data_IF_669987857581
#
_entry.id   IF_669987857581
#
_cell.length_a   1.000
_cell.length_b   1.000
_cell.length_c   1.000
_cell.angle_alpha   90.00
_cell.angle_beta   90.00
_cell.angle_gamma   90.00
#
_symmetry.space_group_name_H-M   'P 1'
#
loop_
_entity.id
_entity.type
_entity.pdbx_description
1 polymer ?
#
# COMPACT_ATOMS: atom_id res chain seq x y z
N UNK A 1 3.43 26.25 27.28
CA UNK A 1 4.45 25.94 26.05
C UNK A 1 4.87 27.18 25.14
N UNK A 2 6.17 26.26 25.05
CA UNK A 2 7.54 27.46 25.18
C UNK A 2 7.41 27.72 23.20
N UNK A 3 7.67 29.00 22.97
CA UNK A 3 8.33 29.45 21.43
C UNK A 3 8.93 28.94 20.90
N UNK A 4 9.90 28.01 21.98
CA UNK A 4 10.72 26.63 20.85
C UNK A 4 10.16 25.46 20.18
N UNK A 5 9.04 25.12 20.63
CA UNK A 5 8.84 23.82 19.99
C UNK A 5 7.71 24.20 19.32
N UNK A 6 7.23 25.86 19.21
CA UNK A 6 6.48 26.34 17.94
C UNK A 6 7.48 26.37 16.48
N UNK A 7 8.95 26.96 16.81
CA UNK A 7 9.47 26.78 15.81
C UNK A 7 10.14 25.56 15.34
N UNK A 8 9.98 24.93 16.32
CA UNK A 8 10.70 23.27 15.49
C UNK A 8 9.61 22.57 14.63
N UNK A 9 8.20 22.44 15.40
CA UNK A 9 7.25 22.24 14.23
C UNK A 9 7.18 22.69 13.19
N UNK A 10 7.16 24.15 12.91
CA UNK A 10 7.27 24.77 11.56
C UNK A 10 8.47 24.50 10.82
N UNK A 11 9.37 24.27 11.46
CA UNK A 11 10.16 24.11 10.72
C UNK A 11 10.65 22.64 10.01
N UNK A 12 9.82 21.62 10.74
CA UNK A 12 9.51 20.29 10.62
C UNK A 12 8.19 20.02 9.13
N UNK A 13 7.56 20.59 9.45
CA UNK A 13 6.32 21.15 8.29
C UNK A 13 7.02 21.29 7.33
N UNK A 14 8.15 22.94 7.39
CA UNK A 14 8.29 23.26 6.02
C UNK A 14 9.31 22.59 5.29
N UNK A 15 9.83 21.80 6.27
CA UNK A 15 10.85 20.97 5.47
C UNK A 15 10.66 19.87 4.47
N UNK A 16 9.10 19.06 5.38
CA UNK A 16 8.49 17.96 4.88
C UNK A 16 7.63 18.03 3.55
N UNK A 17 7.29 19.70 3.37
CA UNK A 17 6.39 20.21 2.32
C UNK A 17 7.31 20.43 1.33
N UNK A 18 9.35 20.26 1.57
CA UNK A 18 9.67 20.59 0.18
C UNK A 18 9.77 19.24 -0.33
N UNK A 19 9.97 18.00 0.54
CA UNK A 19 10.64 16.92 0.37
C UNK A 19 8.98 15.95 -0.73
N UNK A 20 7.60 16.94 -0.59
CA UNK A 20 7.17 16.27 -1.42
C UNK A 20 6.58 17.09 -3.07
N UNK A 21 7.59 18.35 -2.84
CA UNK A 21 6.94 18.92 -4.17
C UNK A 21 7.27 18.79 -5.62
N UNK A 22 8.11 17.61 -5.95
CA UNK A 22 8.52 16.83 -7.09
C UNK A 22 7.50 16.05 -7.05
N UNK A 23 6.31 15.68 -6.71
CA UNK A 23 5.30 14.52 -6.79
C UNK A 23 3.95 16.02 -7.56
N UNK A 24 4.19 17.08 -7.26
CA UNK A 24 3.45 18.62 -7.66
C UNK A 24 3.56 18.33 -8.91
N UNK A 25 2.26 17.93 -9.70
CA UNK A 25 2.16 18.11 -11.58
C UNK A 25 1.43 19.04 -11.72
N UNK A 26 2.27 20.22 -12.21
CA UNK A 26 1.84 21.24 -13.14
C UNK A 26 0.53 20.78 -14.59
N UNK A 27 -0.43 20.49 -14.52
CA UNK A 27 -1.45 19.65 -15.86
C UNK A 27 -1.59 21.12 -16.66
N UNK A 28 -1.54 22.07 -16.20
CA UNK A 28 -1.26 23.51 -17.66
C UNK A 28 -0.22 23.48 -18.29
N UNK A 29 0.84 23.64 -17.51
CA UNK A 29 2.06 23.96 -18.34
C UNK A 29 2.67 22.65 -18.91
N UNK A 30 1.84 21.55 -19.22
CA UNK A 30 1.95 20.66 -19.82
C UNK A 30 2.12 20.87 -21.18
N UNK A 31 2.87 21.00 -22.20
CA UNK A 31 2.96 21.86 -23.64
C UNK A 31 2.64 20.57 -24.39
N UNK A 32 3.05 19.17 -24.14
CA UNK A 32 3.18 18.01 -25.11
C UNK A 32 2.12 16.84 -25.07
N UNK A 33 1.77 16.19 -26.01
CA UNK A 33 0.63 15.36 -25.26
C UNK A 33 1.17 14.19 -24.78
N UNK A 34 2.40 13.88 -24.20
CA UNK A 34 2.90 13.00 -23.37
C UNK A 34 4.19 13.50 -22.77
N UNK A 35 3.69 13.75 -21.76
CA UNK A 35 5.22 14.26 -20.98
C UNK A 35 5.47 12.92 -19.75
N UNK A 36 6.86 12.42 -19.67
CA UNK A 36 7.24 11.29 -18.59
C UNK A 36 7.95 11.89 -17.40
N UNK A 37 7.73 11.39 -16.58
CA UNK A 37 8.55 11.53 -14.70
C UNK A 37 9.31 10.69 -14.66
N UNK A 38 10.36 11.07 -13.98
CA UNK A 38 10.59 9.29 -12.95
C UNK A 38 11.29 10.02 -11.63
N UNK A 39 10.59 9.14 -11.08
CA UNK A 39 10.86 9.22 -9.35
C UNK A 39 11.33 8.28 -8.57
N UNK A 40 12.50 8.44 -7.62
CA UNK A 40 13.47 7.54 -6.53
C UNK A 40 12.64 7.45 -5.59
N UNK A 41 11.75 6.58 -4.75
CA UNK A 41 11.31 6.55 -3.70
C UNK A 41 12.16 5.88 -2.58
N UNK A 42 12.48 6.17 -1.04
CA UNK A 42 13.09 5.87 -0.47
C UNK A 42 12.56 5.78 1.17
N UNK A 43 12.90 5.78 2.44
CA UNK A 43 12.64 5.51 3.57
C UNK A 43 11.86 7.36 3.76
N UNK A 44 12.74 8.12 3.30
CA UNK A 44 12.47 9.39 3.57
C UNK A 44 11.03 9.86 2.63
N UNK A 45 10.87 9.42 1.84
CA UNK A 45 9.38 9.42 1.01
C UNK A 45 7.98 9.45 1.99
N UNK A 46 8.45 8.10 2.31
CA UNK A 46 7.68 7.20 3.10
C UNK A 46 7.69 8.20 4.63
N UNK A 47 8.00 8.79 5.12
CA UNK A 47 7.94 9.55 6.22
C UNK A 47 7.87 10.46 6.15
N UNK A 48 7.92 11.40 4.67
CA UNK A 48 6.79 12.56 4.41
C UNK A 48 5.62 12.57 4.21
N UNK A 49 5.26 11.45 3.95
CA UNK A 49 3.87 11.09 3.61
C UNK A 49 3.43 10.64 4.93
N UNK A 50 4.14 10.81 5.65
CA UNK A 50 3.41 9.73 7.15
C UNK A 50 2.87 8.53 7.37
N UNK A 51 3.30 7.86 5.84
CA UNK A 51 3.15 6.49 5.77
C UNK A 51 2.76 5.93 6.91
N UNK A 52 0.92 5.15 7.05
CA UNK A 52 0.29 4.92 7.88
C UNK A 52 1.16 2.87 8.10
N UNK A 53 1.10 2.30 6.91
CA UNK A 53 1.28 0.67 7.08
C UNK A 53 2.96 0.24 6.46
N UNK A 54 3.36 1.20 5.62
CA UNK A 54 4.36 0.22 4.65
C UNK A 54 5.10 2.02 4.83
N UNK A 55 6.36 1.62 5.39
CA UNK A 55 7.16 2.95 6.04
C UNK A 55 8.96 2.90 5.40
N UNK A 56 8.99 1.82 4.84
CA UNK A 56 10.57 2.01 4.25
C UNK A 56 10.16 0.66 2.99
N UNK A 57 11.49 1.24 2.08
CA UNK A 57 11.58 0.96 0.73
C UNK A 57 12.31 1.60 -0.34
N UNK A 58 12.63 0.65 -1.21
CA UNK A 58 13.56 1.28 -2.53
C UNK A 58 12.53 1.16 -3.40
N UNK A 59 12.10 2.03 -4.33
CA UNK A 59 11.42 1.75 -5.44
C UNK A 59 11.33 2.88 -6.25
N UNK A 60 11.36 2.46 -7.66
CA UNK A 60 11.29 3.48 -8.57
C UNK A 60 9.96 3.94 -9.51
N UNK A 61 9.88 4.80 -9.88
CA UNK A 61 7.92 5.30 -10.08
C UNK A 61 8.34 5.82 -11.74
N UNK A 62 7.90 5.38 -12.57
CA UNK A 62 8.03 5.64 -14.11
C UNK A 62 6.50 6.35 -14.36
N UNK A 63 6.40 7.67 -14.48
CA UNK A 63 4.82 8.03 -14.68
C UNK A 63 4.85 8.81 -16.26
N UNK A 64 3.97 8.46 -16.72
CA UNK A 64 3.58 9.05 -18.45
C UNK A 64 2.20 9.88 -18.12
N UNK A 65 2.07 11.05 -18.55
CA UNK A 65 1.02 11.96 -18.52
C UNK A 65 0.81 12.12 -19.83
N UNK A 66 -0.11 11.86 -20.27
CA UNK A 66 -1.01 11.82 -21.91
C UNK A 66 -2.24 12.83 -21.73
N UNK A 67 -1.75 13.85 -22.67
CA UNK A 67 -3.56 14.65 -22.76
C UNK A 67 -4.45 13.64 -23.64
N UNK A 68 -5.53 13.88 -23.02
CA UNK A 68 -7.12 13.04 -23.64
C UNK A 68 -7.68 14.12 -23.97
N UNK A 69 -8.43 14.01 -25.00
CA UNK A 69 -9.60 15.56 -25.34
C UNK A 69 -10.64 15.37 -24.11
N UNK A 70 -10.55 14.94 -22.80
CA UNK A 70 -11.64 15.67 -22.23
C UNK A 70 -10.45 15.48 -20.72
N UNK A 71 -9.25 15.74 -20.85
CA UNK A 71 -8.81 15.36 -19.34
C UNK A 71 -7.12 14.68 -19.72
N UNK A 72 -6.69 14.20 -18.52
CA UNK A 72 -5.34 13.89 -19.10
C UNK A 72 -5.47 12.01 -18.52
N UNK A 73 -4.79 11.08 -18.58
CA UNK A 73 -4.17 9.98 -18.18
C UNK A 73 -3.06 9.88 -17.88
N UNK A 74 -2.87 9.71 -16.31
CA UNK A 74 -2.09 9.34 -15.73
C UNK A 74 -1.30 7.44 -15.63
N UNK A 75 -0.22 6.96 -15.91
CA UNK A 75 0.08 5.67 -16.26
C UNK A 75 1.04 5.91 -15.16
N UNK A 76 1.21 4.70 -14.38
CA UNK A 76 2.14 4.90 -13.03
C UNK A 76 2.78 3.20 -13.40
N UNK A 77 4.04 2.85 -13.33
CA UNK A 77 4.60 1.69 -13.51
C UNK A 77 5.93 2.21 -11.71
N UNK A 78 5.78 0.81 -11.01
CA UNK A 78 6.41 1.21 -9.82
C UNK A 78 6.90 0.15 -9.49
N UNK A 79 8.52 0.05 -9.61
CA UNK A 79 9.09 -0.99 -9.19
C UNK A 79 10.15 -1.15 -8.08
N UNK A 80 10.23 -2.11 -7.45
CA UNK A 80 11.29 -2.15 -6.20
C UNK A 80 10.93 -3.25 -5.44
N UNK A 81 11.26 -3.09 -3.95
CA UNK A 81 11.02 -3.45 -2.83
C UNK A 81 10.46 -2.72 -2.02
N UNK A 82 10.19 -3.21 -0.84
CA UNK A 82 9.13 -2.57 0.76
C UNK A 82 9.33 -3.13 1.58
N UNK A 83 9.92 -2.78 3.07
CA UNK A 83 10.17 -3.35 4.52
C UNK A 83 8.99 -4.11 4.52
N UNK A 84 8.30 -4.89 4.53
CA UNK A 84 6.81 -5.48 6.01
C UNK A 84 7.23 -6.17 6.94
N UNK A 85 6.67 -6.77 7.88
CA UNK A 85 6.84 -7.32 8.76
C UNK A 85 6.43 -8.78 8.41
N UNK A 86 7.19 -10.23 8.76
CA UNK A 86 6.95 -11.23 7.76
C UNK A 86 5.51 -11.71 9.35
N UNK A 87 4.55 -12.01 8.30
CA UNK A 87 3.54 -13.02 8.90
C UNK A 87 3.56 -13.96 10.28
N UNK A 88 4.80 -15.19 9.84
CA UNK A 88 5.51 -16.14 10.62
C UNK A 88 5.93 -15.62 11.79
N UNK A 89 7.26 -14.87 11.70
CA UNK A 89 8.14 -14.94 12.64
C UNK A 89 8.44 -13.88 13.01
N UNK A 90 7.44 -12.63 12.54
CA UNK A 90 7.18 -11.28 12.45
C UNK A 90 8.99 -10.50 12.53
N UNK A 91 9.91 -10.99 11.96
CA UNK A 91 11.37 -10.10 11.68
C UNK A 91 10.77 -9.59 9.92
N UNK A 92 11.61 -8.20 9.64
CA UNK A 92 11.04 -7.41 8.65
C UNK A 92 11.97 -8.21 7.56
N UNK A 93 11.13 -8.29 6.44
CA UNK A 93 11.33 -8.97 5.20
C UNK A 93 11.79 -7.73 4.07
N UNK A 94 12.33 -7.81 2.84
CA UNK A 94 11.58 -7.02 2.11
C UNK A 94 10.48 -8.03 0.77
N UNK A 95 9.53 -7.11 0.56
CA UNK A 95 8.92 -7.68 -0.29
C UNK A 95 8.41 -6.98 -1.69
N UNK A 96 9.08 -7.45 -2.88
CA UNK A 96 9.32 -6.63 -4.01
C UNK A 96 7.54 -6.45 -4.47
N UNK A 97 7.64 -5.44 -5.23
CA UNK A 97 6.71 -4.94 -6.13
C UNK A 97 7.05 -4.18 -7.27
N UNK A 98 5.81 -4.96 -8.22
CA UNK A 98 6.14 -4.55 -9.57
C UNK A 98 4.34 -3.96 -9.72
N UNK A 99 4.36 -3.19 -10.19
CA UNK A 99 2.71 -2.43 -9.55
C UNK A 99 2.06 -1.63 -10.98
N UNK A 100 1.60 -1.83 -11.61
CA UNK A 100 0.88 -0.83 -13.34
C UNK A 100 -0.27 -0.14 -12.70
N UNK A 101 -0.61 1.18 -12.78
CA UNK A 101 -1.74 2.28 -12.55
C UNK A 101 -2.06 2.76 -13.15
N UNK A 102 -3.54 3.13 -13.39
CA UNK A 102 -3.42 4.48 -13.79
C UNK A 102 -4.64 5.25 -13.27
N UNK A 103 -4.51 7.03 -13.64
CA UNK A 103 -5.25 7.40 -13.68
C UNK A 103 -5.87 8.37 -14.05
N UNK A 104 -7.38 8.88 -14.10
CA UNK A 104 -7.82 9.60 -15.12
C UNK A 104 -8.25 11.15 -14.25
N UNK A 105 -7.74 12.32 -14.70
CA UNK A 105 -8.09 13.75 -14.44
C UNK A 105 -8.16 14.34 -15.13
N UNK A 106 -9.21 15.10 -14.98
CA UNK A 106 -10.35 16.23 -15.48
C UNK A 106 -9.81 17.38 -14.76
N UNK A 107 -10.19 18.50 -15.62
CA UNK A 107 -10.37 19.65 -14.94
C UNK A 107 -11.84 20.01 -14.66
N UNK A 108 -12.33 20.56 -13.49
CA UNK A 108 -13.70 21.21 -13.04
C UNK A 108 -13.26 22.05 -11.67
N UNK A 109 -14.65 22.35 -11.25
CA UNK A 109 -14.82 23.29 -10.37
C UNK A 109 -14.13 23.60 -9.19
N UNK A 110 -14.40 22.13 -8.57
CA UNK A 110 -14.10 21.75 -7.09
C UNK A 110 -13.22 20.37 -7.21
N UNK A 111 -12.38 20.23 -6.01
CA UNK A 111 -11.67 18.72 -6.12
C UNK A 111 -12.79 17.75 -5.66
N UNK A 112 -12.22 16.66 -6.95
CA UNK A 112 -13.31 15.62 -6.42
C UNK A 112 -12.31 14.46 -6.53
N UNK A 113 -12.28 13.26 -6.06
CA UNK A 113 -11.67 11.79 -6.08
C UNK A 113 -12.78 10.99 -6.00
N UNK A 114 -13.17 10.34 -7.45
CA UNK A 114 -14.14 9.46 -7.43
C UNK A 114 -13.53 8.30 -8.29
N UNK A 115 -13.22 6.99 -7.24
CA UNK A 115 -12.56 5.78 -7.65
C UNK A 115 -11.58 6.12 -8.90
N UNK A 116 -11.75 5.88 -10.20
CA UNK A 116 -10.96 5.98 -10.95
C UNK A 116 -10.73 7.79 -12.00
N UNK A 117 -11.79 8.66 -11.28
CA UNK A 117 -11.27 9.88 -12.08
C UNK A 117 -11.66 11.10 -11.01
N UNK A 118 -10.32 11.50 -10.80
CA UNK A 118 -9.69 12.63 -10.27
C UNK A 118 -10.21 13.94 -10.94
N UNK A 119 -11.07 15.16 -10.01
CA UNK A 119 -11.11 16.36 -10.82
C UNK A 119 -10.23 17.06 -9.94
N UNK A 120 -9.56 18.22 -10.89
CA UNK A 120 -8.62 19.46 -10.07
C UNK A 120 -9.25 19.97 -10.60
N UNK A 121 -8.92 21.16 -9.51
CA UNK A 121 -9.91 22.81 -9.79
C UNK A 121 -8.93 22.99 -10.99
N UNK A 122 -9.67 23.50 -11.67
CA UNK A 122 -8.85 24.19 -12.90
C UNK A 122 -8.28 25.85 -12.24
N UNK A 123 -8.49 25.80 -11.63
CA UNK A 123 -8.28 27.43 -10.95
C UNK A 123 -6.58 27.13 -10.66
N UNK A 124 -6.06 26.64 -10.02
CA UNK A 124 -4.73 25.56 -9.63
C UNK A 124 -4.10 24.93 -10.32
N UNK A 125 -5.02 23.96 -11.32
CA UNK A 125 -4.40 23.00 -12.21
C UNK A 125 -2.93 22.30 -11.75
N UNK A 126 -2.81 21.64 -10.37
CA UNK A 126 -1.69 21.24 -9.86
C UNK A 126 -2.37 19.68 -9.40
N UNK A 127 -2.06 18.82 -9.90
CA UNK A 127 -2.32 17.66 -9.16
C UNK A 127 -0.60 17.05 -8.28
N UNK A 128 -1.30 16.81 -6.95
CA UNK A 128 -0.28 16.07 -5.98
C UNK A 128 -0.81 14.66 -6.60
N UNK A 129 0.74 13.63 -6.54
CA UNK A 129 0.78 12.36 -6.77
C UNK A 129 1.25 11.88 -5.94
N UNK A 130 1.64 12.23 -4.60
CA UNK A 130 2.16 11.63 -3.72
C UNK A 130 1.93 10.46 -2.95
N UNK A 131 0.21 10.81 -2.44
CA UNK A 131 -0.30 9.98 -1.75
C UNK A 131 -1.09 8.86 -2.66
N UNK A 132 -0.93 9.00 -3.88
CA UNK A 132 -1.69 7.84 -4.87
C UNK A 132 -0.48 7.12 -5.25
N UNK A 133 0.72 7.37 -5.41
CA UNK A 133 1.46 6.17 -5.37
C UNK A 133 1.68 5.27 -4.20
N UNK A 134 1.30 6.18 -3.31
CA UNK A 134 1.72 5.65 -1.48
C UNK A 134 0.52 4.36 -2.36
N UNK A 135 -0.70 4.70 -2.07
CA UNK A 135 -1.42 3.92 -2.33
C UNK A 135 -1.49 2.63 -3.68
N UNK A 136 -0.96 3.03 -4.72
CA UNK A 136 -0.45 1.90 -5.31
C UNK A 136 0.44 0.75 -4.96
N UNK A 137 1.17 1.13 -4.45
CA UNK A 137 2.45 0.37 -3.47
C UNK A 137 1.70 -0.70 -2.70
N UNK A 138 1.29 -0.03 -1.49
CA UNK A 138 0.19 -0.66 -0.81
C UNK A 138 -0.60 -1.62 -0.83
N UNK A 139 -1.66 -1.45 -1.93
CA UNK A 139 -2.43 -2.13 -2.39
C UNK A 139 -2.02 -3.52 -2.84
N UNK A 140 -0.22 -3.03 -3.76
CA UNK A 140 0.38 -4.46 -4.76
C UNK A 140 1.05 -5.09 -3.41
N UNK A 141 1.15 -4.93 -2.11
CA UNK A 141 2.03 -6.07 -1.18
C UNK A 141 0.12 -6.62 -0.76
N UNK A 142 0.72 -8.18 -0.78
CA UNK A 142 0.21 -8.80 -0.76
C UNK A 142 -0.72 -8.89 0.79
N UNK A 143 -1.75 -9.13 1.36
CA UNK A 143 -2.45 -9.86 1.98
C UNK A 143 -1.38 -10.11 3.27
N UNK A 144 -1.48 -11.41 2.85
CA UNK A 144 -0.52 -12.34 3.43
C UNK A 144 1.01 -12.23 2.88
N UNK A 145 2.31 -12.23 3.65
CA UNK A 145 3.62 -12.11 3.12
C UNK A 145 4.20 -12.64 4.48
N UNK A 146 5.10 -13.85 3.91
CA UNK A 146 5.53 -14.49 4.83
C UNK A 146 7.13 -14.97 4.04
N UNK A 147 8.16 -15.13 4.51
CA UNK A 147 9.63 -15.46 4.27
C UNK A 147 9.57 -16.76 3.21
N UNK A 148 10.56 -16.61 2.40
CA UNK A 148 10.72 -17.92 1.48
C UNK A 148 10.67 -18.83 2.44
N UNK A 149 10.53 -19.84 1.77
CA UNK A 149 10.58 -21.67 2.92
C UNK A 149 11.92 -22.09 3.66
N UNK A 150 11.76 -22.22 5.38
CA UNK A 150 13.10 -22.08 5.67
C UNK A 150 13.90 -20.69 5.76
N UNK A 151 13.35 -19.68 5.64
CA UNK A 151 14.06 -18.27 5.88
C UNK A 151 13.67 -17.51 7.12
N UNK A 152 12.12 -18.04 7.74
CA UNK A 152 11.58 -17.36 8.66
C UNK A 152 12.80 -17.63 9.97
N UNK A 153 12.49 -17.31 11.17
CA UNK A 153 13.49 -16.67 11.94
C UNK A 153 12.88 -18.31 12.81
N UNK A 154 14.22 -19.12 13.20
CA UNK A 154 14.22 -20.25 13.65
C UNK A 154 13.86 -20.71 14.85
N UNK A 155 13.75 -19.36 16.45
CA UNK A 155 13.29 -19.14 17.31
C UNK A 155 11.89 -19.26 17.30
N UNK A 156 11.54 -18.20 16.37
CA UNK A 156 10.48 -18.00 16.15
C UNK A 156 9.44 -19.36 15.61
N UNK A 157 10.00 -19.68 14.80
CA UNK A 157 9.26 -21.33 14.05
C UNK A 157 8.92 -22.12 15.07
N UNK A 158 9.91 -22.16 16.19
CA UNK A 158 10.45 -23.50 17.13
C UNK A 158 8.99 -23.20 18.02
N UNK A 159 9.01 -21.66 18.92
CA UNK A 159 7.81 -21.44 19.59
C UNK A 159 6.13 -21.44 19.03
N UNK A 160 6.14 -21.38 17.87
CA UNK A 160 5.01 -21.48 16.78
C UNK A 160 4.67 -23.07 16.64
N UNK A 161 5.76 -23.87 16.77
CA UNK A 161 5.19 -25.10 16.22
C UNK A 161 4.78 -25.72 17.70
N UNK A 162 5.71 -25.23 18.91
CA UNK A 162 5.57 -25.70 20.38
C UNK A 162 4.01 -25.14 20.79
N UNK A 163 3.75 -24.00 20.26
CA UNK A 163 2.14 -23.43 20.59
C UNK A 163 1.09 -23.87 19.72
N UNK A 164 1.43 -24.27 18.76
CA UNK A 164 0.23 -24.94 17.62
C UNK A 164 0.08 -26.13 18.06
N UNK A 165 -1.81 -25.91 18.45
CA UNK A 165 -2.36 -26.96 18.65
C UNK A 165 -1.92 -28.48 17.64
N UNK A 166 -1.81 -28.92 17.80
CA UNK A 166 -1.12 -30.41 17.35
C UNK A 166 -2.96 -31.17 17.11
N UNK A 167 -3.55 -30.35 15.87
CA UNK A 167 -4.55 -31.47 15.58
C UNK A 167 -3.75 -32.80 15.21
N UNK A 168 -3.71 -33.62 16.30
CA UNK A 168 -3.34 -34.78 15.99
C UNK A 168 -4.23 -35.60 15.10
N UNK A 169 -3.77 -35.81 13.30
CA UNK A 169 -4.46 -36.06 12.69
C UNK A 169 -4.07 -37.90 13.18
N UNK A 170 -5.30 -38.38 14.42
CA UNK A 170 -5.43 -39.65 14.01
C UNK A 170 -6.35 -39.51 12.83
N UNK A 171 -5.87 -39.94 11.35
CA UNK A 171 -6.61 -41.27 10.78
C UNK A 171 -7.39 -41.68 11.32
N UNK A 172 -8.89 -41.70 11.64
CA UNK A 172 -9.97 -41.97 11.16
C UNK A 172 -10.71 -41.15 12.19
N UNK A 173 -11.80 -41.00 11.67
CA UNK A 173 -12.98 -40.21 12.01
C UNK A 173 -13.46 -40.56 13.71
N UNK A 174 -14.07 -40.13 14.38
CA UNK A 174 -14.66 -40.69 15.74
C UNK A 174 -14.40 -39.78 16.63
N UNK A 175 -13.92 -39.00 16.61
CA UNK A 175 -13.32 -38.59 18.21
C UNK A 175 -14.91 -37.69 18.87
N UNK A 176 -15.18 -37.52 20.03
CA UNK A 176 -16.35 -37.48 20.37
C UNK A 176 -16.59 -36.16 19.87
N UNK A 177 -17.80 -35.40 19.38
CA UNK A 177 -17.95 -34.21 19.08
C UNK A 177 -17.93 -33.22 20.00
N UNK A 178 -17.50 -32.63 20.00
CA UNK A 178 -17.54 -31.64 20.93
C UNK A 178 -19.02 -31.16 21.42
N UNK A 179 -19.63 -31.63 23.02
CA UNK A 179 -20.98 -31.46 22.90
C UNK A 179 -21.76 -29.92 22.68
N UNK A 180 -20.67 -28.41 22.75
CA UNK A 180 -21.48 -27.11 21.96
C UNK A 180 -21.52 -27.65 20.59
N UNK A 181 -21.19 -28.38 19.87
CA UNK A 181 -21.29 -28.52 18.61
C UNK A 181 -22.22 -29.47 17.97
N UNK A 182 -22.63 -30.24 18.99
CA UNK A 182 -23.69 -31.81 18.66
C UNK A 182 -25.07 -31.39 17.45
N UNK A 183 -25.62 -29.92 17.76
CA UNK A 183 -26.62 -29.15 17.55
C UNK A 183 -26.19 -29.12 15.96
N UNK A 184 -24.91 -28.86 15.35
CA UNK A 184 -25.00 -28.75 14.13
C UNK A 184 -24.70 -29.64 13.04
N UNK A 185 -24.91 -31.63 13.76
CA UNK A 185 -25.03 -32.65 13.00
C UNK A 185 -26.13 -32.56 12.52
N UNK A 186 -27.27 -32.05 12.33
CA UNK A 186 -28.43 -32.41 12.00
C UNK A 186 -28.50 -31.21 10.56
N UNK A 187 -27.65 -30.96 10.13
CA UNK A 187 -27.27 -30.08 9.42
C UNK A 187 -26.43 -30.72 8.24
N UNK A 188 -25.72 -32.14 8.58
CA UNK A 188 -24.77 -32.48 7.44
C UNK A 188 -26.17 -33.67 6.85
N UNK A 189 -27.23 -33.46 7.12
CA UNK A 189 -28.35 -34.59 6.75
C UNK A 189 -28.91 -33.81 5.55
N UNK A 190 -29.37 -32.49 5.85
CA UNK A 190 -29.96 -31.89 4.81
C UNK A 190 -29.18 -31.45 3.64
N UNK A 191 -27.69 -31.67 3.26
CA UNK A 191 -27.01 -31.26 2.19
C UNK A 191 -26.96 -32.42 1.47
N UNK A 192 -27.81 -33.34 1.97
CA UNK A 192 -27.54 -34.93 0.66
C UNK A 192 -28.60 -34.88 0.39
N UNK A 193 -29.81 -34.32 -0.23
CA UNK A 193 -30.78 -34.37 -0.67
C UNK A 193 -30.76 -33.63 -2.16
#
# INVERSE_FOLDING_TARGET
MSMSENIRNFAIQSMIMRDLEPFKIDLKALTDQVATYEFELDDAYFEAIEAPDVRKGNLSVALSVRRMAGGFELSFHIRGFVIVTCDLCLDEMEQPVDAENTLLVKFGEEYSDDDDLIVVPEREGVLDISWFIYEFIDLSVPIKHVHAPGKCNAAMMRKLQELSATRSSSEDGEGPVNPRWAGLEKLKTIIKD
#
